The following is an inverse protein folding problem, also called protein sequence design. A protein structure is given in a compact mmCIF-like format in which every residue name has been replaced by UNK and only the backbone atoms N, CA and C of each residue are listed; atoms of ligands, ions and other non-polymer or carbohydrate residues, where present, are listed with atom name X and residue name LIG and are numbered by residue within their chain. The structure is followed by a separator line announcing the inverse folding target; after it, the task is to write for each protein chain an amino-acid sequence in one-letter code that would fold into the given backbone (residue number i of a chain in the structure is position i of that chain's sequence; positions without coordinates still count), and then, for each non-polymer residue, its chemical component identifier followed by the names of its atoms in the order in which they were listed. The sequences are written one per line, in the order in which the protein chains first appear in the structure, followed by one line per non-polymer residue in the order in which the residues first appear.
data_IF_222056007237
#
_entry.id   IF_222056007237
#
_cell.length_a   1.000
_cell.length_b   1.000
_cell.length_c   1.000
_cell.angle_alpha   90.00
_cell.angle_beta   90.00
_cell.angle_gamma   90.00
#
_symmetry.space_group_name_H-M   'P 1'
#
loop_
_entity.id
_entity.type
_entity.pdbx_description
1 polymer ?
#
# COMPACT_ATOMS: atom_id res chain seq x y z
N UNK A 1 20.44 -38.38 -68.67
CA UNK A 1 20.28 -39.26 -67.70
C UNK A 1 20.06 -38.31 -66.39
N UNK A 2 18.84 -38.32 -66.00
CA UNK A 2 18.35 -37.12 -65.09
C UNK A 2 18.83 -38.15 -63.95
N UNK A 3 19.85 -37.32 -62.93
CA UNK A 3 19.97 -36.95 -61.24
C UNK A 3 18.68 -36.02 -60.98
N UNK A 4 18.22 -36.85 -60.02
CA UNK A 4 17.06 -36.45 -59.20
C UNK A 4 17.66 -35.75 -57.64
N UNK A 5 17.09 -34.50 -57.76
CA UNK A 5 17.40 -33.85 -56.68
C UNK A 5 16.61 -34.77 -55.39
N UNK A 6 16.86 -34.74 -54.31
CA UNK A 6 16.44 -35.78 -53.11
C UNK A 6 16.87 -35.06 -52.20
N UNK A 7 15.85 -33.58 -51.40
CA UNK A 7 15.90 -33.14 -49.96
C UNK A 7 15.36 -34.20 -48.55
N UNK A 8 16.32 -34.85 -48.20
CA UNK A 8 16.24 -35.33 -46.91
C UNK A 8 16.07 -34.38 -46.25
N UNK A 9 14.07 -34.49 -46.03
CA UNK A 9 13.69 -33.44 -44.83
C UNK A 9 14.15 -33.92 -43.54
N UNK A 10 14.74 -33.17 -42.93
CA UNK A 10 15.08 -33.19 -41.59
C UNK A 10 13.35 -32.82 -40.08
N UNK A 11 12.83 -34.02 -40.13
CA UNK A 11 11.49 -33.82 -39.88
C UNK A 11 11.03 -34.01 -37.85
N UNK A 12 12.94 -34.32 -37.83
CA UNK A 12 12.61 -34.25 -36.19
C UNK A 12 13.54 -33.35 -35.19
N UNK A 13 14.45 -32.74 -36.07
CA UNK A 13 15.24 -31.13 -35.72
C UNK A 13 14.41 -30.16 -35.52
N UNK A 14 13.18 -30.10 -36.27
CA UNK A 14 12.05 -29.10 -35.98
C UNK A 14 11.22 -29.19 -35.04
N UNK A 15 11.15 -30.52 -34.83
CA UNK A 15 10.12 -31.00 -33.39
C UNK A 15 10.92 -30.85 -32.10
N UNK A 16 12.06 -31.62 -32.10
CA UNK A 16 12.95 -30.95 -30.58
C UNK A 16 13.08 -29.42 -30.30
N UNK A 17 12.90 -28.68 -31.24
CA UNK A 17 13.04 -27.22 -31.50
C UNK A 17 11.95 -26.50 -31.30
N UNK A 18 10.69 -27.07 -31.85
CA UNK A 18 9.86 -26.32 -30.99
C UNK A 18 9.44 -26.75 -29.33
N UNK A 19 9.30 -28.25 -28.78
CA UNK A 19 9.59 -28.24 -27.67
C UNK A 19 10.44 -27.58 -26.72
N UNK A 20 11.74 -27.59 -26.74
CA UNK A 20 12.39 -26.61 -26.23
C UNK A 20 12.55 -25.25 -26.00
N UNK A 21 11.30 -24.45 -27.27
CA UNK A 21 10.63 -23.19 -27.10
C UNK A 21 9.52 -23.24 -26.33
N UNK A 22 8.69 -24.15 -26.99
CA UNK A 22 7.46 -23.99 -25.66
C UNK A 22 8.07 -24.12 -23.86
N UNK A 23 9.00 -25.43 -23.51
CA UNK A 23 9.54 -25.46 -22.34
C UNK A 23 9.90 -24.03 -22.15
N UNK A 24 10.89 -23.28 -22.73
CA UNK A 24 11.51 -21.95 -22.93
C UNK A 24 10.07 -21.35 -22.09
N UNK A 25 9.34 -20.84 -22.87
CA UNK A 25 8.27 -19.90 -22.97
C UNK A 25 7.50 -20.73 -21.82
N UNK A 26 7.27 -21.58 -21.45
CA UNK A 26 6.43 -22.03 -19.85
C UNK A 26 7.38 -21.38 -18.68
N UNK A 27 8.57 -21.80 -18.99
CA UNK A 27 9.46 -21.36 -17.63
C UNK A 27 9.46 -20.08 -17.66
N UNK A 28 9.58 -19.09 -18.78
CA UNK A 28 9.96 -17.16 -18.74
C UNK A 28 8.57 -17.10 -18.08
N UNK A 29 6.90 -17.49 -18.69
CA UNK A 29 5.68 -17.27 -18.19
C UNK A 29 5.62 -16.83 -16.56
N UNK A 30 6.07 -18.26 -15.76
CA UNK A 30 6.10 -18.98 -15.00
C UNK A 30 7.10 -18.02 -14.02
N UNK A 31 8.29 -17.53 -14.07
CA UNK A 31 9.07 -16.82 -13.90
C UNK A 31 8.64 -15.27 -13.49
N UNK A 32 8.25 -14.63 -14.73
CA UNK A 32 7.60 -13.37 -14.72
C UNK A 32 6.59 -13.34 -14.00
N UNK A 33 5.81 -14.31 -13.83
CA UNK A 33 4.32 -14.12 -13.09
C UNK A 33 5.10 -14.60 -11.79
N UNK A 34 5.65 -14.74 -11.27
CA UNK A 34 6.86 -15.29 -9.82
C UNK A 34 6.81 -13.63 -9.59
N UNK A 35 7.95 -13.12 -10.49
CA UNK A 35 8.11 -11.94 -9.87
C UNK A 35 7.45 -10.98 -9.77
N UNK A 36 6.49 -10.55 -10.69
CA UNK A 36 5.05 -9.76 -10.89
C UNK A 36 4.19 -10.21 -9.59
N UNK A 37 3.88 -11.82 -9.14
CA UNK A 37 3.60 -11.65 -7.49
C UNK A 37 4.14 -10.84 -6.40
N UNK A 38 5.44 -11.43 -6.63
CA UNK A 38 6.39 -11.05 -5.12
C UNK A 38 6.49 -9.62 -5.63
N UNK A 39 6.30 -8.70 -6.35
CA UNK A 39 6.17 -6.93 -6.01
C UNK A 39 4.97 -6.72 -6.17
N UNK A 40 3.99 -7.36 -5.97
CA UNK A 40 2.51 -6.87 -6.05
C UNK A 40 2.23 -5.89 -4.47
N UNK A 41 1.98 -4.72 -4.53
CA UNK A 41 2.30 -4.14 -3.38
C UNK A 41 1.28 -4.31 -2.38
N UNK A 42 -0.33 -4.98 -2.83
CA UNK A 42 -1.31 -5.31 -2.57
C UNK A 42 -0.96 -6.50 -2.01
N UNK A 43 0.04 -7.42 -1.93
CA UNK A 43 -0.56 -8.92 -1.57
C UNK A 43 -0.21 -8.79 -0.21
N UNK A 44 -0.95 -9.72 0.38
CA UNK A 44 -1.19 -9.48 1.75
C UNK A 44 -1.47 -11.30 2.22
N UNK A 45 -0.54 -11.06 2.90
CA UNK A 45 -0.93 -12.62 4.07
C UNK A 45 -2.12 -12.33 4.84
N UNK A 46 -3.59 -12.64 4.55
CA UNK A 46 -4.37 -12.47 5.78
C UNK A 46 -4.24 -13.10 6.97
N UNK A 47 -3.99 -14.62 6.47
CA UNK A 47 -3.91 -15.19 7.39
C UNK A 47 -2.70 -15.09 8.38
N UNK A 48 -1.84 -14.79 7.92
CA UNK A 48 -0.60 -14.14 9.02
C UNK A 48 -0.75 -12.95 9.84
N UNK A 49 -1.26 -11.67 9.10
CA UNK A 49 -1.96 -10.40 9.81
C UNK A 49 -2.97 -10.23 10.07
N UNK A 50 -4.27 -11.13 10.13
CA UNK A 50 -4.89 -10.95 10.19
C UNK A 50 -6.71 -10.23 9.29
N UNK A 51 -5.98 -8.57 8.54
CA UNK A 51 -6.77 -8.66 7.78
C UNK A 51 -5.96 -7.84 6.49
N UNK A 52 -6.22 -7.04 5.30
CA UNK A 52 -5.50 -7.31 4.14
C UNK A 52 -5.23 -5.64 4.19
N UNK A 53 -3.70 -5.79 3.55
CA UNK A 53 -2.96 -4.65 3.02
C UNK A 53 -4.12 -3.02 2.89
N UNK A 54 -4.87 -3.29 1.92
CA UNK A 54 -5.64 -2.30 1.58
C UNK A 54 -6.22 -2.24 2.39
N UNK A 55 -7.08 -3.06 3.42
CA UNK A 55 -8.17 -3.09 4.12
C UNK A 55 -7.33 -2.16 5.38
N UNK A 56 -6.69 -2.38 5.75
CA UNK A 56 -5.51 -1.85 6.87
C UNK A 56 -5.50 -0.20 6.77
N UNK A 57 -5.12 -0.18 5.19
CA UNK A 57 -4.66 1.57 4.68
C UNK A 57 -5.97 2.28 4.65
N UNK A 58 -7.31 1.95 4.25
CA UNK A 58 -8.31 1.91 4.27
C UNK A 58 -9.53 2.39 5.86
N UNK A 59 -9.19 1.14 6.72
CA UNK A 59 -9.23 1.66 8.40
C UNK A 59 -8.28 3.11 8.53
N UNK A 60 -6.67 2.86 8.43
CA UNK A 60 -6.38 3.91 8.87
C UNK A 60 -6.87 5.44 8.30
N UNK A 61 -7.22 5.56 6.86
CA UNK A 61 -7.41 6.71 6.20
C UNK A 61 -8.65 7.15 7.03
N UNK A 62 -9.90 6.55 7.46
CA UNK A 62 -11.14 6.46 7.84
C UNK A 62 -10.84 6.68 9.83
N UNK A 63 -9.98 6.39 10.45
CA UNK A 63 -9.48 6.42 11.65
C UNK A 63 -9.04 7.40 11.83
N UNK A 64 -7.89 7.70 10.97
CA UNK A 64 -7.27 9.26 10.70
C UNK A 64 -8.11 10.73 10.71
N UNK A 65 -9.04 10.45 10.17
CA UNK A 65 -10.02 11.61 9.86
C UNK A 65 -10.97 11.94 11.50
N UNK A 66 -11.35 10.62 12.11
CA UNK A 66 -12.13 11.16 13.46
C UNK A 66 -10.66 10.95 14.61
N UNK A 67 -9.46 11.06 14.76
CA UNK A 67 -8.45 10.71 15.89
C UNK A 67 -8.63 12.23 16.98
N UNK A 68 -8.89 11.52 17.86
CA UNK A 68 -9.30 12.59 18.92
C UNK A 68 -7.99 13.56 19.32
N UNK A 69 -6.92 13.69 18.61
CA UNK A 69 -5.87 14.61 18.42
C UNK A 69 -5.96 15.24 17.54
N UNK A 70 -7.17 15.91 16.55
CA UNK A 70 -8.19 16.42 15.97
C UNK A 70 -8.58 17.69 16.86
N UNK A 71 -9.60 17.00 17.63
CA UNK A 71 -10.51 17.39 18.84
C UNK A 71 -9.43 17.99 19.59
N UNK A 72 -8.46 17.95 19.97
CA UNK A 72 -7.15 18.53 21.00
C UNK A 72 -6.67 19.50 20.21
N UNK A 73 -6.37 19.13 19.04
CA UNK A 73 -5.38 20.64 18.49
C UNK A 73 -6.66 21.39 17.91
N UNK A 74 -8.25 21.36 17.59
CA UNK A 74 -9.12 22.55 17.23
C UNK A 74 -9.18 23.38 18.46
N UNK A 75 -9.13 22.35 19.78
CA UNK A 75 -9.16 23.39 20.69
C UNK A 75 -7.94 24.49 20.96
N UNK A 76 -6.74 23.86 20.79
CA UNK A 76 -5.50 24.78 20.41
C UNK A 76 -5.57 25.97 19.55
N UNK A 77 -6.48 25.64 18.53
CA UNK A 77 -6.08 26.25 17.24
C UNK A 77 -7.33 27.49 17.26
N UNK A 78 -8.26 26.83 18.14
CA UNK A 78 -9.39 28.53 18.56
C UNK A 78 -8.62 28.62 19.21
N UNK A 79 -8.60 28.42 20.65
CA UNK A 79 -7.56 29.62 21.46
C UNK A 79 -6.72 30.46 21.11
N UNK A 80 -5.62 30.05 20.09
CA UNK A 80 -4.87 31.06 19.65
C UNK A 80 -5.85 32.32 18.18
N UNK A 81 -6.75 31.18 18.38
CA UNK A 81 -7.75 32.51 17.35
C UNK A 81 -7.19 31.94 15.68
N UNK A 82 -6.64 31.10 15.58
CA UNK A 82 -6.17 30.54 13.96
C UNK A 82 -7.15 29.95 13.35
N UNK A 83 -8.03 29.33 14.32
CA UNK A 83 -9.22 28.88 13.81
C UNK A 83 -11.04 29.28 14.28
N UNK A 84 -11.86 29.58 13.23
CA UNK A 84 -13.02 29.93 13.76
C UNK A 84 -14.09 29.26 14.43
N UNK A 85 -14.63 29.79 15.42
CA UNK A 85 -15.61 29.34 16.40
C UNK A 85 -16.73 28.61 14.78
N UNK A 86 -16.88 27.07 14.67
CA UNK A 86 -17.73 26.58 13.96
C UNK A 86 -16.74 25.87 12.63
N UNK A 87 -15.25 25.64 12.56
CA UNK A 87 -14.80 25.26 11.57
C UNK A 87 -14.54 24.17 12.08
N UNK A 88 -14.05 22.71 11.44
CA UNK A 88 -13.65 21.61 11.57
C UNK A 88 -12.40 21.61 11.12
N UNK A 89 -11.62 20.64 12.11
CA UNK A 89 -10.30 20.18 11.67
C UNK A 89 -10.51 18.98 10.25
N UNK A 90 -9.58 18.65 9.34
CA UNK A 90 -9.75 17.22 8.55
C UNK A 90 -8.28 16.70 8.49
N UNK A 91 -7.89 15.31 8.86
CA UNK A 91 -6.62 15.00 8.57
C UNK A 91 -6.74 14.25 7.47
N UNK A 92 -5.77 14.75 6.30
CA UNK A 92 -5.46 13.40 5.12
C UNK A 92 -4.02 12.95 5.12
N UNK A 93 -3.83 11.74 4.01
CA UNK A 93 -2.47 11.28 4.34
C UNK A 93 -1.59 11.73 3.35
N UNK A 94 -0.40 12.70 3.39
CA UNK A 94 0.12 13.74 2.48
C UNK A 94 1.18 12.60 1.70
N UNK A 95 1.18 11.70 1.97
CA UNK A 95 2.03 10.26 1.12
C UNK A 95 1.14 9.97 -0.18
N UNK A 96 2.27 10.19 -1.54
CA UNK A 96 1.49 9.40 -2.51
C UNK A 96 1.30 7.77 -2.00
N UNK A 97 0.33 7.22 -3.05
CA UNK A 97 -0.30 6.47 -2.60
C UNK A 97 0.94 4.97 -3.29
N UNK A 98 2.34 4.88 -3.94
CA UNK A 98 2.90 4.44 -3.67
C UNK A 98 3.78 4.42 -2.68
N UNK A 99 3.70 5.10 -2.32
CA UNK A 99 5.09 5.55 -0.87
C UNK A 99 3.90 4.87 0.52
N UNK A 100 2.54 5.50 0.38
CA UNK A 100 1.53 4.56 1.19
C UNK A 100 2.06 3.67 1.41
N UNK A 101 1.65 2.82 0.25
CA UNK A 101 1.76 1.20 0.09
C UNK A 101 3.52 0.79 0.49
N UNK A 102 4.18 1.01 0.32
CA UNK A 102 5.21 0.48 0.74
C UNK A 102 5.40 1.27 1.63
N UNK A 103 5.13 2.06 2.92
CA UNK A 103 5.45 2.15 4.56
C UNK A 103 4.51 1.42 5.32
N UNK A 104 3.62 0.84 4.48
CA UNK A 104 2.81 -0.37 5.58
C UNK A 104 3.74 -1.33 5.53
N UNK A 105 4.10 -1.76 7.02
CA UNK A 105 4.83 -3.18 7.86
C UNK A 105 4.24 -4.13 8.25
N UNK A 106 4.57 -5.36 8.18
CA UNK A 106 3.66 -6.10 8.93
C UNK A 106 4.47 -6.71 10.58
N UNK A 107 3.87 -6.03 11.93
CA UNK A 107 4.55 -6.32 12.65
C UNK A 107 4.52 -7.57 12.85
N UNK A 108 5.95 -7.97 14.77
CA UNK A 108 6.02 -8.80 15.11
C UNK A 108 4.71 -9.48 15.88
N UNK A 109 4.58 -10.77 15.65
CA UNK A 109 2.79 -10.69 16.24
C UNK A 109 1.61 -10.74 15.75
N UNK A 110 1.82 -10.59 14.15
CA UNK A 110 0.84 -10.05 13.39
C UNK A 110 0.25 -8.83 13.51
N UNK A 111 -0.16 -8.49 11.98
CA UNK A 111 -0.85 -6.77 12.06
C UNK A 111 -0.18 -6.06 11.32
N UNK A 112 -0.75 -4.66 10.96
CA UNK A 112 -0.10 -3.93 10.11
C UNK A 112 0.13 -2.93 10.89
N UNK A 113 1.95 -2.24 10.27
CA UNK A 113 2.24 -0.84 10.90
C UNK A 113 2.03 0.14 9.74
N UNK A 114 1.64 1.65 9.74
CA UNK A 114 2.18 2.43 9.00
C UNK A 114 2.97 3.97 9.91
N UNK A 115 3.60 4.28 8.91
CA UNK A 115 3.92 5.89 9.54
C UNK A 115 4.13 6.36 8.58
N UNK A 116 3.22 7.63 8.38
CA UNK A 116 3.08 8.35 7.15
C UNK A 116 2.93 10.35 7.68
N UNK A 117 3.37 11.03 7.09
CA UNK A 117 2.77 12.21 7.23
C UNK A 117 1.37 12.42 7.12
N UNK A 118 0.60 13.27 7.56
CA UNK A 118 -0.77 13.89 7.34
C UNK A 118 -0.92 15.44 7.38
N UNK A 119 -1.64 15.95 6.25
CA UNK A 119 -2.17 17.10 6.22
C UNK A 119 -3.46 17.69 7.26
N UNK A 120 -3.18 18.46 7.63
CA UNK A 120 -4.12 19.14 8.86
C UNK A 120 -4.93 20.10 7.86
N UNK A 121 -5.94 20.51 7.11
CA UNK A 121 -6.81 21.46 6.75
C UNK A 121 -8.23 21.70 7.37
N UNK A 122 -8.50 23.32 7.10
CA UNK A 122 -9.82 23.05 7.54
C UNK A 122 -10.96 22.33 6.35
N UNK A 123 -11.84 21.80 6.91
CA UNK A 123 -12.92 20.94 6.02
C UNK A 123 -13.73 21.68 5.56
N UNK A 124 -13.67 21.39 4.32
CA UNK A 124 -14.31 22.31 2.88
C UNK A 124 -13.21 23.09 2.50
N UNK A 125 -11.90 23.31 3.33
CA UNK A 125 -11.17 24.07 2.38
C UNK A 125 -9.93 23.40 1.67
N UNK A 126 -9.03 23.94 0.78
CA UNK A 126 -7.67 23.09 0.21
C UNK A 126 -6.75 23.51 1.34
N UNK A 127 -6.76 24.45 1.74
CA UNK A 127 -5.56 25.28 2.68
C UNK A 127 -5.38 24.35 3.47
N UNK A 128 -3.45 23.63 3.73
CA UNK A 128 -3.18 23.18 4.62
C UNK A 128 -2.56 24.05 5.45
N UNK A 129 -2.76 23.74 6.63
CA UNK A 129 -2.88 24.25 8.11
C UNK A 129 -1.50 23.89 8.64
N UNK A 130 -0.73 22.78 8.34
CA UNK A 130 0.49 21.94 8.66
C UNK A 130 0.31 20.83 8.58
N UNK A 131 1.14 19.87 8.90
CA UNK A 131 0.98 18.80 8.66
C UNK A 131 2.54 17.78 9.53
N UNK A 132 1.48 16.74 10.20
CA UNK A 132 1.69 16.15 11.33
C UNK A 132 2.11 14.65 11.10
N UNK A 133 3.21 13.72 11.58
CA UNK A 133 3.02 12.62 11.76
C UNK A 133 2.08 12.12 11.85
N UNK A 134 1.28 10.85 11.26
CA UNK A 134 0.33 9.96 11.35
C UNK A 134 1.25 8.10 11.56
N UNK A 135 0.57 7.94 12.58
CA UNK A 135 0.65 6.36 12.72
C UNK A 135 -0.56 5.82 12.73
N UNK A 136 -0.39 4.39 12.42
CA UNK A 136 -1.78 3.47 12.34
C UNK A 136 -1.08 1.99 12.43
N UNK A 137 -1.71 1.58 13.48
CA UNK A 137 -1.60 0.11 13.44
C UNK A 137 -2.45 -0.63 14.12
N UNK A 138 -2.54 -1.75 13.76
CA UNK A 138 -3.33 -2.68 13.61
C UNK A 138 -3.42 -3.59 14.43
N UNK A 139 -3.66 -3.56 15.31
CA UNK A 139 -3.56 -5.60 16.52
C UNK A 139 -4.69 -6.51 15.97
N UNK A 140 -3.66 -7.70 15.58
CA UNK A 140 -4.72 -8.80 15.36
C UNK A 140 -5.11 -9.81 16.25
N UNK A 141 -4.82 -9.45 17.79
CA UNK A 141 -5.36 -9.84 18.69
C UNK A 141 -6.64 -9.24 19.12
N UNK A 142 -6.17 -7.85 18.88
CA UNK A 142 -7.76 -6.66 19.03
C UNK A 142 -8.25 -6.97 18.05
N UNK A 143 -8.19 -6.98 17.31
CA UNK A 143 -9.36 -7.36 15.73
C UNK A 143 -9.14 -6.07 15.20
N UNK A 144 -8.48 -4.53 15.81
CA UNK A 144 -8.65 -3.40 15.37
C UNK A 144 -7.86 -2.65 14.74
N UNK A 145 -8.20 -1.66 13.90
CA UNK A 145 -7.03 -0.55 13.61
C UNK A 145 -7.31 0.38 14.99
N UNK A 146 -6.01 1.45 14.96
CA UNK A 146 -5.99 2.51 15.91
C UNK A 146 -5.13 3.40 15.20
N UNK A 147 -5.30 4.45 14.89
CA UNK A 147 -5.18 5.60 14.28
C UNK A 147 -4.76 6.62 15.34
N UNK A 148 -3.34 7.33 15.43
CA UNK A 148 -2.78 8.85 15.90
C UNK A 148 -2.71 10.11 15.25
N UNK A 149 -2.58 10.96 15.68
CA UNK A 149 -1.90 11.92 15.29
C UNK A 149 -0.64 12.08 16.31
N UNK A 150 0.59 12.25 15.77
CA UNK A 150 1.39 13.35 16.32
C UNK A 150 1.31 14.46 16.59
N UNK A 151 0.98 15.19 17.33
CA UNK A 151 0.77 16.31 18.10
C UNK A 151 2.23 17.21 18.28
N UNK A 152 2.55 18.16 18.22
CA UNK A 152 4.08 18.81 18.28
C UNK A 152 4.05 19.29 19.68
N UNK A 153 5.24 18.50 20.35
CA UNK A 153 5.23 18.93 21.94
C UNK A 153 4.81 18.12 23.04
N UNK A 154 4.16 16.53 22.67
CA UNK A 154 4.43 14.98 22.97
C UNK A 154 4.21 15.25 24.54
N UNK A 155 2.94 14.66 24.83
CA UNK A 155 2.43 14.41 26.21
C UNK A 155 2.25 12.55 25.89
#
# INVERSE_FOLDING_TARGET
MSELTSPTRHSTVGRTLLWVAVLLSLLLLGFVTALSIRHNPYYSDRAANGISKFKFIEACKEDLGHAEQLTTLKGLLQQAGQLQPGQNLHAEIAAEPRELVNSVQAVPGGGWALSVPANISIQGQTAVLGQLGAQCAYDKAQGRTVAQLQLPGGL
#
